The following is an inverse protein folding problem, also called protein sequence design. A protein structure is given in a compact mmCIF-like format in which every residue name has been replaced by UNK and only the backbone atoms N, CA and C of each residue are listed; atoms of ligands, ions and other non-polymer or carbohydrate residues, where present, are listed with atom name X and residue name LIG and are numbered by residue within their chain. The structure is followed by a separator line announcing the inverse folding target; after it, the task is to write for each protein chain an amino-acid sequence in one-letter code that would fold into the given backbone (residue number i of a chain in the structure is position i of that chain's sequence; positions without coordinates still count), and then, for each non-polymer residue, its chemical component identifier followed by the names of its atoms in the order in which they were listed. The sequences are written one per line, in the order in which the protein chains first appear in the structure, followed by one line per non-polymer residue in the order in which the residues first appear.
data_IF_587100792015
#
_entry.id   IF_587100792015
#
_cell.length_a   1.000
_cell.length_b   1.000
_cell.length_c   1.000
_cell.angle_alpha   90.00
_cell.angle_beta   90.00
_cell.angle_gamma   90.00
#
_symmetry.space_group_name_H-M   'P 1'
#
loop_
_entity.id
_entity.type
_entity.pdbx_description
1 polymer ?
#
# COMPACT_ATOMS: atom_id res chain seq x y z
N UNK A 1 -23.75 4.59 14.09
CA UNK A 1 -24.29 4.10 12.78
C UNK A 1 -23.45 4.36 11.47
N UNK A 2 -23.22 3.48 11.06
CA UNK A 2 -22.22 3.77 9.99
C UNK A 2 -22.72 3.40 8.82
N UNK A 3 -22.74 4.61 7.51
CA UNK A 3 -22.92 4.77 6.11
C UNK A 3 -21.79 4.28 5.35
N UNK A 4 -22.37 3.97 3.90
CA UNK A 4 -21.14 4.12 3.24
C UNK A 4 -20.71 5.38 3.13
N UNK A 5 -21.95 6.57 2.40
CA UNK A 5 -21.87 8.12 2.37
C UNK A 5 -22.78 8.86 3.02
N UNK A 6 -22.54 9.95 3.43
CA UNK A 6 -23.30 10.83 4.38
C UNK A 6 -24.29 12.08 3.41
N UNK A 7 -24.83 10.80 2.10
CA UNK A 7 -25.68 11.52 1.26
C UNK A 7 -27.39 11.98 2.13
N UNK A 8 -28.15 12.73 1.56
CA UNK A 8 -29.84 13.26 2.01
C UNK A 8 -30.27 11.77 1.83
N UNK A 9 -30.12 11.05 0.54
CA UNK A 9 -31.11 9.84 0.27
C UNK A 9 -30.60 8.46 1.02
N UNK A 10 -29.18 8.67 1.79
CA UNK A 10 -28.85 7.71 2.85
C UNK A 10 -29.26 8.46 4.00
N UNK A 11 -29.18 9.42 4.79
CA UNK A 11 -29.67 10.06 5.70
C UNK A 11 -31.32 10.18 5.75
N UNK A 12 -31.80 10.38 4.91
CA UNK A 12 -33.25 10.45 4.75
C UNK A 12 -33.47 8.80 5.14
N UNK A 13 -33.01 7.43 4.38
CA UNK A 13 -33.62 6.25 4.34
C UNK A 13 -33.14 6.05 6.20
N UNK A 14 -32.46 6.67 6.68
CA UNK A 14 -32.38 5.95 8.51
C UNK A 14 -33.41 6.91 9.58
N UNK A 15 -34.33 8.08 8.80
CA UNK A 15 -35.57 9.10 9.70
C UNK A 15 -36.06 7.82 10.13
N UNK A 16 -36.95 6.75 10.02
CA UNK A 16 -37.95 5.76 10.49
C UNK A 16 -37.51 5.27 11.57
N UNK A 17 -35.81 5.28 11.65
CA UNK A 17 -35.34 4.39 12.89
C UNK A 17 -34.69 5.64 14.09
N UNK A 18 -34.47 6.82 13.58
CA UNK A 18 -34.44 8.02 14.66
C UNK A 18 -35.34 8.57 15.10
N UNK A 19 -36.11 7.08 16.46
CA UNK A 19 -36.39 7.76 17.53
C UNK A 19 -36.06 8.72 18.58
N UNK A 20 -34.57 8.83 18.53
CA UNK A 20 -33.90 9.72 19.64
C UNK A 20 -32.79 10.25 18.46
N UNK A 21 -32.22 11.12 18.67
CA UNK A 21 -30.64 11.60 18.01
C UNK A 21 -29.11 10.42 17.58
N UNK A 22 -29.70 10.14 16.47
CA UNK A 22 -28.21 8.93 16.14
C UNK A 22 -27.32 9.73 15.29
N UNK A 23 -25.91 9.31 16.15
CA UNK A 23 -24.88 9.80 15.61
C UNK A 23 -25.03 8.90 13.73
N UNK A 24 -24.19 9.18 12.99
CA UNK A 24 -24.38 8.75 11.83
C UNK A 24 -23.21 8.99 11.22
N UNK A 25 -21.59 7.96 10.93
CA UNK A 25 -20.65 8.39 10.35
C UNK A 25 -20.50 7.61 8.85
N UNK A 26 -19.83 8.15 7.73
CA UNK A 26 -19.40 7.97 6.15
C UNK A 26 -18.26 9.02 6.05
N UNK A 27 -18.31 8.66 4.32
CA UNK A 27 -17.43 9.85 3.63
C UNK A 27 -18.69 10.81 3.54
N UNK A 28 -18.16 12.02 3.32
CA UNK A 28 -18.78 13.52 2.85
C UNK A 28 -18.78 13.04 1.51
N UNK A 29 -20.21 13.81 0.76
CA UNK A 29 -20.27 13.98 -0.39
C UNK A 29 -19.23 14.41 -1.25
N UNK A 30 -18.76 15.55 -0.75
CA UNK A 30 -18.04 16.29 -1.54
C UNK A 30 -16.60 15.24 -1.74
N UNK A 31 -15.96 14.17 -0.84
CA UNK A 31 -15.05 13.30 -1.38
C UNK A 31 -15.20 12.06 -2.18
N UNK A 32 -16.53 12.26 -2.47
CA UNK A 32 -17.14 11.24 -3.10
C UNK A 32 -16.70 11.74 -4.98
N UNK A 33 -15.85 10.33 -5.76
CA UNK A 33 -15.39 10.87 -6.91
C UNK A 33 -16.90 10.38 -7.74
N UNK A 34 -17.40 10.82 -8.51
CA UNK A 34 -18.71 10.59 -9.27
C UNK A 34 -18.16 9.25 -9.80
N UNK A 35 -19.26 8.51 -10.28
CA UNK A 35 -19.61 7.75 -11.65
C UNK A 35 -19.72 8.17 -12.40
N UNK A 36 -18.73 7.39 -13.59
CA UNK A 36 -18.28 7.93 -15.18
C UNK A 36 -17.33 7.74 -15.74
N UNK A 37 -17.51 7.75 -16.98
CA UNK A 37 -16.85 7.16 -18.07
C UNK A 37 -15.55 7.56 -17.81
N UNK A 38 -14.31 6.27 -18.56
CA UNK A 38 -12.71 6.61 -18.30
C UNK A 38 -12.81 8.02 -19.09
N UNK A 39 -11.79 8.85 -18.23
CA UNK A 39 -10.89 10.04 -18.91
C UNK A 39 -10.25 9.77 -19.88
N UNK A 40 -10.08 10.01 -21.04
CA UNK A 40 -9.28 9.83 -22.34
C UNK A 40 -8.12 10.63 -22.41
N UNK A 41 -7.96 11.91 -21.84
CA UNK A 41 -7.22 13.42 -21.13
C UNK A 41 -6.96 13.92 -20.83
N UNK A 42 -5.98 14.68 -19.97
CA UNK A 42 -6.07 15.84 -19.30
C UNK A 42 -5.03 16.54 -19.44
N UNK A 43 -3.83 17.45 -18.72
CA UNK A 43 -3.24 18.29 -18.41
C UNK A 43 -2.36 17.53 -18.55
N UNK A 44 -1.27 17.83 -19.71
CA UNK A 44 -0.24 16.77 -19.96
C UNK A 44 -0.18 15.16 -20.11
N UNK A 45 -1.18 14.72 -20.38
CA UNK A 45 -1.48 13.43 -20.32
C UNK A 45 -2.31 12.67 -21.40
N UNK A 46 -2.42 12.26 -22.00
CA UNK A 46 -3.47 11.17 -22.98
C UNK A 46 -3.46 9.85 -22.61
N UNK A 47 -4.50 9.25 -22.45
CA UNK A 47 -4.65 7.79 -22.96
C UNK A 47 -4.66 6.88 -24.15
N UNK A 48 -3.96 5.77 -24.11
CA UNK A 48 -3.42 5.21 -25.33
C UNK A 48 -4.24 4.22 -25.40
N UNK A 49 -4.65 3.10 -24.24
CA UNK A 49 -5.86 2.30 -23.38
C UNK A 49 -5.64 1.86 -21.94
N UNK A 50 -6.98 1.47 -22.38
CA UNK A 50 -7.36 0.67 -20.47
C UNK A 50 -8.15 -0.74 -21.00
N UNK A 51 -7.10 -1.91 -20.42
CA UNK A 51 -8.11 -2.94 -20.39
C UNK A 51 -7.87 -3.89 -19.21
N UNK A 52 -9.15 -4.73 -18.54
CA UNK A 52 -8.83 -5.39 -17.32
C UNK A 52 -7.67 -7.01 -17.78
N UNK A 53 -6.53 -6.14 -18.15
CA UNK A 53 -5.33 -6.95 -18.39
C UNK A 53 -4.15 -6.93 -17.94
N UNK A 54 -2.95 -7.61 -17.91
CA UNK A 54 -1.49 -7.36 -17.70
C UNK A 54 -1.35 -7.52 -16.13
N UNK A 55 0.00 -7.51 -15.68
CA UNK A 55 -0.11 -7.42 -14.38
C UNK A 55 -0.47 -6.44 -13.49
N UNK A 56 -0.86 -7.02 -11.92
CA UNK A 56 -1.15 -6.11 -10.86
C UNK A 56 0.21 -5.84 -10.21
N UNK A 57 0.18 -4.58 -9.78
CA UNK A 57 1.49 -3.55 -8.95
C UNK A 57 2.54 -3.69 -9.65
N UNK A 58 2.63 -2.82 -11.37
CA UNK A 58 3.46 -2.61 -12.02
C UNK A 58 3.32 -1.70 -12.60
N UNK A 59 4.60 -0.64 -12.98
CA UNK A 59 4.70 0.59 -13.68
C UNK A 59 5.84 -0.19 -14.73
N UNK A 60 5.68 0.94 -15.55
CA UNK A 60 6.29 1.03 -16.77
C UNK A 60 6.73 2.39 -17.48
N UNK A 61 7.56 2.18 -18.39
CA UNK A 61 8.36 2.99 -19.45
C UNK A 61 8.69 2.61 -20.59
N UNK A 62 7.92 3.79 -21.54
CA UNK A 62 8.65 3.20 -22.67
C UNK A 62 9.15 4.77 -23.23
N UNK A 63 10.86 4.92 -23.79
CA UNK A 63 10.71 6.43 -24.54
C UNK A 63 11.36 6.21 -25.67
N UNK A 64 10.75 4.85 -26.36
CA UNK A 64 10.85 4.35 -28.26
C UNK A 64 9.70 3.38 -28.71
N UNK A 65 9.51 3.27 -29.63
CA UNK A 65 8.44 2.51 -30.26
C UNK A 65 8.96 1.65 -30.24
N UNK A 66 9.81 0.72 -29.93
CA UNK A 66 10.60 -0.54 -29.49
C UNK A 66 10.26 -1.08 -28.32
N UNK A 67 10.45 -0.07 -27.04
CA UNK A 67 10.15 -0.33 -26.05
C UNK A 67 8.51 -0.31 -25.48
N UNK A 68 7.80 0.55 -26.21
CA UNK A 68 6.41 0.98 -26.32
C UNK A 68 5.87 -0.28 -26.94
N UNK A 69 6.32 -0.81 -28.03
CA UNK A 69 6.19 -2.71 -28.42
C UNK A 69 5.76 -3.49 -27.39
N UNK A 70 6.94 -3.49 -26.56
CA UNK A 70 7.17 -4.35 -25.24
C UNK A 70 5.88 -3.84 -24.08
N UNK A 71 5.96 -2.96 -23.89
CA UNK A 71 5.18 -2.70 -22.75
C UNK A 71 3.31 -2.66 -23.00
N UNK A 72 3.39 -2.17 -24.41
CA UNK A 72 1.64 -2.84 -24.79
C UNK A 72 1.53 -4.05 -25.02
N UNK A 73 2.29 -5.24 -25.31
CA UNK A 73 2.11 -6.80 -25.49
C UNK A 73 2.25 -6.99 -23.49
N UNK A 74 3.12 -6.46 -23.07
CA UNK A 74 3.47 -6.90 -21.30
C UNK A 74 2.30 -6.46 -20.57
N UNK A 75 1.78 -5.17 -20.90
CA UNK A 75 0.27 -4.57 -20.68
C UNK A 75 -0.78 -5.26 -21.06
N UNK A 76 -0.91 -6.18 -21.60
CA UNK A 76 -1.87 -7.10 -22.29
C UNK A 76 -3.06 -6.58 -23.10
N UNK A 77 -2.61 -5.72 -23.68
CA UNK A 77 -3.72 -4.66 -24.70
C UNK A 77 -3.70 -5.57 -26.40
N UNK A 78 -5.14 -5.60 -26.32
CA UNK A 78 -5.63 -6.27 -27.67
C UNK A 78 -5.98 -5.92 -28.84
N UNK A 79 -6.09 -4.22 -28.49
CA UNK A 79 -6.20 -3.75 -29.37
C UNK A 79 -5.31 -2.88 -30.39
N UNK A 80 -5.85 -1.97 -31.63
CA UNK A 80 -4.62 -1.13 -32.30
C UNK A 80 -3.86 0.25 -31.23
N UNK A 81 -2.47 -0.24 -31.30
CA UNK A 81 -1.83 0.71 -30.85
C UNK A 81 -1.62 1.99 -30.95
N UNK A 82 -1.93 3.15 -30.54
CA UNK A 82 -1.91 4.40 -30.80
C UNK A 82 -0.61 5.20 -30.85
N UNK A 83 -0.69 5.77 -32.28
CA UNK A 83 0.57 6.36 -32.68
C UNK A 83 0.77 7.25 -31.25
N UNK A 84 2.42 7.33 -30.86
CA UNK A 84 3.16 8.78 -29.66
C UNK A 84 4.29 9.38 -30.44
N UNK A 85 4.20 10.85 -29.86
CA UNK A 85 5.42 11.23 -30.73
C UNK A 85 6.43 11.02 -29.51
N UNK A 86 7.20 10.43 -29.77
CA UNK A 86 8.61 10.22 -29.08
C UNK A 86 9.19 11.73 -28.44
N UNK A 87 9.47 12.03 -29.83
CA UNK A 87 9.78 13.77 -29.28
C UNK A 87 8.99 14.44 -28.56
N UNK A 88 8.16 14.33 -27.76
CA UNK A 88 7.49 15.33 -27.23
C UNK A 88 7.24 14.23 -25.95
N UNK A 89 6.62 13.13 -25.90
CA UNK A 89 5.84 12.25 -24.95
C UNK A 89 6.76 11.28 -24.73
N UNK A 90 6.29 10.41 -23.52
CA UNK A 90 6.88 8.92 -23.62
C UNK A 90 5.61 8.44 -23.30
N UNK A 91 5.32 7.38 -23.00
CA UNK A 91 4.67 6.26 -22.53
C UNK A 91 4.65 5.45 -21.52
N UNK A 92 3.73 5.77 -20.31
CA UNK A 92 3.67 5.18 -19.07
C UNK A 92 2.67 4.02 -19.27
N UNK A 93 3.40 2.96 -18.42
CA UNK A 93 2.22 1.57 -18.23
C UNK A 93 1.51 1.50 -16.90
N UNK A 94 0.35 1.93 -16.04
CA UNK A 94 0.30 1.38 -14.56
C UNK A 94 -0.91 0.18 -14.59
N UNK A 95 -0.02 -0.32 -13.89
CA UNK A 95 -0.56 -2.31 -14.38
C UNK A 95 -1.05 -2.13 -12.78
N UNK A 96 -2.43 -1.63 -12.44
CA UNK A 96 -3.45 -1.62 -11.38
C UNK A 96 -3.95 -2.63 -10.98
N UNK A 97 -4.57 -2.67 -10.14
CA UNK A 97 -5.50 -3.97 -9.50
C UNK A 97 -6.65 -3.40 -9.01
N UNK A 98 -7.95 -4.16 -9.04
CA UNK A 98 -9.01 -4.21 -8.35
C UNK A 98 -9.82 -5.12 -7.65
N UNK A 99 -10.40 -4.85 -7.21
CA UNK A 99 -11.51 -6.12 -6.14
C UNK A 99 -12.45 -5.71 -7.22
N UNK A 100 -13.42 -7.10 -7.64
CA UNK A 100 -14.47 -7.05 -8.18
C UNK A 100 -15.42 -6.58 -7.65
N UNK A 101 -15.49 -5.77 -6.61
CA UNK A 101 -16.69 -4.94 -5.97
C UNK A 101 -16.33 -3.28 -5.97
N UNK A 102 -15.18 -2.79 -6.42
CA UNK A 102 -14.70 -1.61 -6.73
C UNK A 102 -13.52 -1.57 -7.62
N UNK A 103 -14.76 -1.38 -8.89
CA UNK A 103 -13.95 -0.46 -10.13
C UNK A 103 -12.81 0.66 -9.87
N UNK A 104 -12.32 0.51 -10.68
CA UNK A 104 -10.91 1.68 -10.23
C UNK A 104 -11.41 2.69 -11.83
N UNK A 105 -10.77 4.16 -11.78
CA UNK A 105 -10.74 4.17 -13.24
C UNK A 105 -9.57 5.48 -12.99
N UNK A 106 -8.94 5.43 -13.98
CA UNK A 106 -7.48 6.67 -14.23
C UNK A 106 -8.27 8.48 -14.29
N UNK A 107 -8.12 9.22 -13.18
CA UNK A 107 -8.79 10.54 -13.35
C UNK A 107 -7.53 11.46 -14.01
N UNK A 108 -6.33 11.16 -14.07
CA UNK A 108 -5.54 12.11 -14.11
C UNK A 108 -3.98 11.40 -13.68
N UNK A 109 -2.99 12.07 -14.65
CA UNK A 109 -1.34 11.68 -14.30
C UNK A 109 -1.01 12.77 -13.48
N UNK A 110 -0.29 12.51 -12.72
CA UNK A 110 0.53 14.07 -11.86
C UNK A 110 1.93 13.31 -11.33
N UNK A 111 2.36 14.74 -10.77
CA UNK A 111 4.22 14.33 -10.12
C UNK A 111 3.75 15.31 -8.93
N UNK A 112 4.67 14.47 -7.58
CA UNK A 112 4.44 14.74 -6.57
C UNK A 112 5.88 14.53 -5.82
N UNK A 113 6.62 15.23 -5.72
CA UNK A 113 7.78 15.05 -4.48
C UNK A 113 8.91 14.14 -5.84
N UNK A 114 8.93 14.37 -6.67
CA UNK A 114 9.67 13.69 -7.62
C UNK A 114 9.19 12.27 -8.55
N UNK A 115 7.84 12.14 -7.48
CA UNK A 115 7.14 10.72 -8.70
C UNK A 115 5.65 11.11 -9.77
N UNK A 116 6.22 10.37 -10.78
CA UNK A 116 5.11 10.56 -11.48
C UNK A 116 4.16 9.39 -11.25
N UNK A 117 2.87 10.27 -11.35
CA UNK A 117 1.83 8.66 -10.77
C UNK A 117 0.65 9.00 -11.22
N UNK A 118 -0.60 7.31 -11.92
CA UNK A 118 -1.78 7.47 -11.86
C UNK A 118 -2.58 8.33 -10.96
N UNK A 119 -3.88 9.16 -10.85
CA UNK A 119 -4.10 9.48 -10.62
C UNK A 119 -5.91 8.24 -10.30
N UNK A 120 -5.56 7.23 -9.66
CA UNK A 120 -6.58 6.26 -9.51
C UNK A 120 -7.73 6.45 -8.29
N UNK A 121 -8.75 5.94 -9.16
CA UNK A 121 -9.62 6.46 -8.48
C UNK A 121 -10.53 5.23 -8.09
N UNK A 122 -11.83 4.86 -6.91
CA UNK A 122 -12.66 3.95 -6.96
C UNK A 122 -13.75 4.99 -6.69
N UNK A 123 -14.51 5.10 -8.42
CA UNK A 123 -15.60 6.38 -8.01
C UNK A 123 -16.85 5.47 -7.54
N UNK A 124 -17.66 6.33 -6.89
CA UNK A 124 -18.90 5.61 -6.11
C UNK A 124 -18.20 5.87 -4.72
N UNK A 125 -18.87 5.22 -4.06
CA UNK A 125 -18.83 5.31 -2.70
C UNK A 125 -19.07 3.71 -1.92
N UNK A 126 -18.17 2.62 -2.92
CA UNK A 126 -18.34 1.43 -2.42
C UNK A 126 -17.80 1.06 -0.84
N UNK A 127 -18.61 0.63 0.26
CA UNK A 127 -18.10 -0.06 1.16
C UNK A 127 -17.10 -0.55 1.08
N UNK A 128 -16.99 -2.13 1.78
CA UNK A 128 -15.59 -2.66 1.61
C UNK A 128 -15.58 -3.81 0.07
N UNK A 129 -14.39 -3.23 -0.02
CA UNK A 129 -13.78 -4.07 -1.38
C UNK A 129 -13.40 -5.29 -1.09
N UNK A 130 -14.05 -6.38 -2.13
CA UNK A 130 -13.57 -7.50 -1.93
C UNK A 130 -12.42 -7.74 -2.44
N UNK A 131 -11.46 -8.92 -1.35
CA UNK A 131 -10.09 -8.93 -1.39
C UNK A 131 -9.67 -9.55 -2.25
N UNK A 132 -10.04 -9.73 -3.52
CA UNK A 132 -9.53 -10.42 -5.41
C UNK A 132 -8.78 -9.39 -5.73
N UNK A 133 -7.51 -9.77 -6.75
CA UNK A 133 -6.48 -9.25 -6.82
C UNK A 133 -6.88 -9.09 -8.19
N UNK A 134 -7.62 -8.52 -9.34
CA UNK A 134 -8.09 -8.27 -10.61
C UNK A 134 -7.27 -7.45 -11.22
N UNK A 135 -6.27 -7.41 -12.25
CA UNK A 135 -5.86 -6.32 -13.17
C UNK A 135 -6.86 -6.02 -13.92
N UNK A 136 -6.13 -4.35 -13.87
CA UNK A 136 -6.14 -3.11 -15.00
C UNK A 136 -5.31 -2.40 -15.09
N UNK A 137 -4.69 -2.39 -16.36
CA UNK A 137 -3.96 -1.94 -17.15
C UNK A 137 -3.85 -0.61 -17.59
N UNK A 138 -3.35 0.27 -17.30
CA UNK A 138 -3.91 1.55 -17.92
C UNK A 138 -2.12 2.41 -18.72
N UNK A 139 -2.41 2.21 -20.45
CA UNK A 139 -1.38 3.04 -20.94
C UNK A 139 -1.37 4.75 -21.11
N UNK A 140 -0.78 5.45 -21.13
CA UNK A 140 -0.82 6.86 -21.15
C UNK A 140 0.37 7.43 -22.15
N UNK A 141 0.22 7.99 -23.29
CA UNK A 141 1.05 9.03 -23.19
C UNK A 141 1.22 10.23 -22.04
N UNK A 142 2.93 10.38 -21.43
CA UNK A 142 2.76 11.60 -21.03
C UNK A 142 3.72 12.55 -21.45
N UNK A 143 3.26 13.71 -21.54
CA UNK A 143 4.10 14.95 -22.16
C UNK A 143 5.58 15.04 -21.63
N UNK A 144 6.54 15.58 -21.93
CA UNK A 144 8.04 15.54 -21.49
C UNK A 144 8.37 16.37 -20.45
N UNK A 145 7.09 17.94 -21.21
CA UNK A 145 7.31 18.88 -19.95
C UNK A 145 6.46 18.74 -18.23
N UNK A 146 5.52 17.57 -18.69
CA UNK A 146 5.14 17.41 -17.33
C UNK A 146 6.34 16.56 -16.55
N UNK A 147 6.58 15.99 -16.90
CA UNK A 147 8.22 14.48 -16.31
C UNK A 147 8.67 15.86 -14.92
N UNK A 148 9.54 14.83 -14.04
CA UNK A 148 10.52 15.32 -13.35
C UNK A 148 11.62 15.61 -13.99
N UNK A 149 12.75 16.61 -13.32
CA UNK A 149 13.73 17.00 -13.82
C UNK A 149 14.67 15.77 -13.67
N UNK A 150 14.65 14.45 -13.01
CA UNK A 150 15.29 13.39 -13.17
C UNK A 150 16.74 13.38 -12.49
N UNK A 151 16.92 11.85 -11.69
CA UNK A 151 16.35 11.38 -11.49
C UNK A 151 14.77 11.50 -10.52
N UNK A 152 14.06 9.70 -11.02
CA UNK A 152 12.85 9.80 -10.89
C UNK A 152 12.34 8.19 -10.40
N UNK A 153 10.22 8.37 -10.35
CA UNK A 153 9.86 7.16 -10.34
C UNK A 153 8.87 7.38 -11.12
N UNK A 154 8.47 5.85 -11.22
CA UNK A 154 6.39 6.19 -12.07
C UNK A 154 6.18 5.18 -10.87
N UNK A 155 5.05 5.47 -10.31
CA UNK A 155 4.53 4.68 -9.41
C UNK A 155 2.52 4.36 -9.78
N UNK A 156 1.88 3.72 -9.59
CA UNK A 156 0.44 3.72 -9.21
C UNK A 156 -0.33 4.81 -8.40
N UNK A 157 0.73 5.41 -7.32
CA UNK A 157 0.16 6.38 -6.30
C UNK A 157 1.41 6.84 -6.17
N UNK A 158 1.26 8.50 -5.19
CA UNK A 158 1.78 9.26 -4.61
C UNK A 158 3.11 8.68 -3.44
N UNK A 159 1.81 7.89 -2.67
CA UNK A 159 3.03 6.88 -1.91
C UNK A 159 3.85 6.15 -1.92
N UNK A 160 4.50 5.72 -0.81
CA UNK A 160 5.21 4.16 -0.83
C UNK A 160 4.51 3.35 -1.48
N UNK A 161 5.19 2.16 -2.35
CA UNK A 161 4.53 1.06 -2.64
C UNK A 161 4.15 -0.06 -1.31
N UNK A 162 2.77 -0.68 -1.42
CA UNK A 162 2.71 -1.57 -0.68
C UNK A 162 3.99 -2.95 -0.56
N UNK A 163 3.98 -2.65 1.09
CA UNK A 163 5.32 -3.91 1.26
C UNK A 163 5.23 -5.05 0.54
N UNK A 164 6.32 -5.57 -0.05
CA UNK A 164 5.74 -7.20 -0.71
C UNK A 164 6.04 -7.02 -2.70
N UNK A 165 5.51 -5.68 -3.17
CA UNK A 165 5.63 -5.07 -4.01
C UNK A 165 6.18 -4.68 -4.80
N UNK A 166 7.71 -4.82 -5.31
CA UNK A 166 8.85 -3.89 -5.32
C UNK A 166 8.84 -3.27 -6.81
N UNK A 167 8.15 -4.43 -7.58
CA UNK A 167 7.76 -3.94 -9.12
C UNK A 167 7.04 -3.14 -9.20
N UNK A 168 6.51 -3.00 -8.30
CA UNK A 168 5.36 -1.55 -8.04
C UNK A 168 6.26 -0.45 -8.87
N UNK A 169 7.25 0.29 -8.47
CA UNK A 169 7.78 1.46 -8.70
C UNK A 169 8.82 1.02 -9.91
N UNK A 170 8.79 1.73 -10.70
CA UNK A 170 9.77 2.08 -11.89
C UNK A 170 10.54 2.98 -11.73
N UNK A 171 12.14 2.71 -11.54
CA UNK A 171 13.10 3.65 -11.65
C UNK A 171 13.44 4.32 -13.16
N UNK A 172 13.75 5.52 -13.07
CA UNK A 172 13.84 6.11 -14.24
C UNK A 172 15.60 6.92 -13.62
N UNK A 173 16.03 6.49 -14.36
CA UNK A 173 17.92 6.46 -14.10
C UNK A 173 18.66 8.06 -14.62
N UNK A 174 17.64 8.41 -15.78
CA UNK A 174 17.79 9.72 -16.55
C UNK A 174 17.13 10.90 -16.61
N UNK A 175 17.65 11.98 -16.81
CA UNK A 175 16.42 13.43 -17.14
C UNK A 175 15.66 12.59 -18.56
N UNK A 176 14.18 13.41 -18.43
CA UNK A 176 13.49 12.76 -19.94
C UNK A 176 12.84 13.79 -20.31
N UNK A 177 12.75 15.25 -19.55
CA UNK A 177 12.55 16.32 -20.04
C UNK A 177 12.59 17.17 -21.38
N UNK A 178 13.74 16.71 -22.09
CA UNK A 178 14.32 16.92 -23.02
C UNK A 178 13.82 16.12 -23.64
N UNK A 179 13.51 17.25 -25.20
CA UNK A 179 12.58 16.30 -26.39
C UNK A 179 13.74 15.52 -27.21
N UNK A 180 13.09 14.31 -27.30
CA UNK A 180 13.65 13.04 -27.78
C UNK A 180 14.72 12.18 -27.27
N UNK A 181 14.84 12.59 -25.47
CA UNK A 181 15.89 11.93 -24.67
C UNK A 181 15.40 10.34 -24.50
N UNK A 182 15.98 9.53 -24.55
CA UNK A 182 15.86 8.20 -24.69
C UNK A 182 16.46 7.42 -23.20
N UNK A 183 15.63 6.84 -22.69
CA UNK A 183 16.61 5.78 -21.40
C UNK A 183 16.89 3.98 -22.21
N UNK A 184 17.75 3.58 -21.75
CA UNK A 184 17.99 2.18 -22.06
C UNK A 184 17.06 1.28 -21.06
N UNK A 185 16.96 0.16 -21.29
CA UNK A 185 16.49 -0.66 -20.53
C UNK A 185 17.13 -1.00 -18.99
N UNK A 186 18.27 -0.86 -19.37
CA UNK A 186 19.23 -0.44 -18.28
C UNK A 186 19.60 0.87 -17.26
N UNK A 187 18.77 1.72 -17.42
CA UNK A 187 18.19 2.55 -17.19
C UNK A 187 16.52 3.22 -16.76
N UNK A 188 15.88 1.82 -17.12
CA UNK A 188 14.37 1.76 -16.69
C UNK A 188 14.44 0.02 -15.98
N UNK A 189 14.31 0.46 -14.80
CA UNK A 189 14.25 -0.45 -14.27
C UNK A 189 13.61 -0.67 -12.59
N UNK A 190 13.63 -1.54 -11.85
CA UNK A 190 12.79 -1.92 -10.53
C UNK A 190 13.86 -1.04 -9.18
N UNK A 191 13.07 -0.79 -8.55
CA UNK A 191 13.98 0.11 -7.41
C UNK A 191 14.25 -1.15 -6.43
N UNK A 192 15.65 -1.10 -6.45
CA UNK A 192 16.90 -2.09 -5.82
C UNK A 192 16.60 -2.09 -4.45
N UNK A 193 16.26 -0.91 -3.95
CA UNK A 193 15.84 -0.99 -2.35
C UNK A 193 14.52 -1.43 -1.98
N UNK A 194 13.95 -1.15 -2.67
CA UNK A 194 12.07 -2.21 -2.51
C UNK A 194 12.90 -3.81 -2.83
N UNK A 195 13.60 -3.69 -3.35
CA UNK A 195 13.38 -4.95 -3.38
C UNK A 195 14.12 -5.55 -2.46
N UNK A 196 15.09 -4.82 -2.04
CA UNK A 196 15.95 -5.45 -0.33
C UNK A 196 14.85 -5.54 0.31
N UNK A 197 14.38 -4.75 0.87
CA UNK A 197 12.87 -4.05 1.87
C UNK A 197 12.15 -5.35 1.72
N UNK A 198 11.59 -6.05 0.29
CA UNK A 198 10.40 -6.61 0.76
C UNK A 198 11.31 -7.94 0.41
N UNK A 199 12.61 -8.51 0.64
CA UNK A 199 13.39 -9.47 1.17
C UNK A 199 13.54 -9.75 2.49
N UNK A 200 13.56 -8.59 3.21
CA UNK A 200 13.84 -8.27 4.77
C UNK A 200 12.36 -9.03 5.21
N UNK A 201 12.51 -9.87 6.23
CA UNK A 201 11.28 -10.42 6.85
C UNK A 201 10.51 -9.42 7.55
N UNK A 202 9.30 -9.54 7.00
CA UNK A 202 7.99 -8.28 7.13
C UNK A 202 7.94 -8.33 8.70
N UNK A 203 7.80 -7.86 9.61
CA UNK A 203 7.55 -7.28 11.10
C UNK A 203 6.13 -8.20 11.10
N UNK A 204 5.75 -9.54 12.00
CA UNK A 204 4.97 -10.10 12.30
C UNK A 204 3.71 -9.18 12.91
N UNK A 205 2.63 -9.45 13.11
CA UNK A 205 1.46 -8.54 13.46
C UNK A 205 0.19 -9.29 14.16
N UNK A 206 -0.28 -8.70 15.40
CA UNK A 206 -0.95 -9.98 16.28
C UNK A 206 -2.09 -10.69 14.95
N UNK A 207 -1.95 -11.65 15.07
CA UNK A 207 -2.80 -13.23 15.09
C UNK A 207 -1.35 -13.57 14.13
N UNK A 208 -0.62 -12.84 13.91
CA UNK A 208 0.49 -13.55 13.29
C UNK A 208 1.33 -15.15 13.88
N UNK A 209 2.14 -15.58 13.00
CA UNK A 209 2.26 -17.30 12.84
C UNK A 209 4.22 -16.96 12.97
N UNK A 210 5.00 -17.35 13.81
CA UNK A 210 6.46 -17.07 14.43
C UNK A 210 6.86 -18.45 14.76
N UNK A 211 8.19 -18.96 13.95
CA UNK A 211 9.09 -19.82 14.68
C UNK A 211 8.98 -20.04 15.76
N UNK A 212 9.17 -21.12 16.79
CA UNK A 212 10.16 -21.55 17.82
C UNK A 212 11.52 -21.67 17.73
N UNK A 213 12.44 -20.40 18.52
CA UNK A 213 13.92 -21.00 18.67
C UNK A 213 14.56 -19.75 17.55
N UNK A 214 14.08 -19.09 17.09
CA UNK A 214 14.19 -18.52 16.17
C UNK A 214 13.58 -16.57 16.52
N UNK A 215 14.79 -15.82 16.26
CA UNK A 215 14.48 -14.39 16.00
C UNK A 215 13.23 -13.98 15.14
N UNK A 216 11.85 -13.18 15.47
CA UNK A 216 11.31 -12.67 14.08
C UNK A 216 11.19 -11.64 14.98
N UNK A 217 11.10 -9.94 14.16
CA UNK A 217 10.75 -8.75 13.91
C UNK A 217 9.21 -8.99 14.13
N UNK A 218 8.56 -8.51 14.90
CA UNK A 218 7.49 -7.93 15.23
C UNK A 218 6.76 -6.46 15.82
N UNK A 219 5.91 -6.56 15.08
CA UNK A 219 4.96 -5.18 15.00
C UNK A 219 4.17 -4.61 16.83
N UNK A 220 4.77 -3.72 17.14
CA UNK A 220 3.76 -3.81 18.35
C UNK A 220 2.95 -2.81 18.51
N UNK A 221 2.27 -2.65 18.66
CA UNK A 221 1.00 -1.15 18.92
C UNK A 221 0.61 -1.25 20.06
N UNK A 222 1.54 0.42 20.46
CA UNK A 222 1.54 1.26 21.91
C UNK A 222 0.33 1.67 21.99
N UNK A 223 -0.12 2.32 20.92
CA UNK A 223 -1.24 3.01 21.01
C UNK A 223 -2.58 2.18 22.01
N UNK A 224 -2.64 1.28 21.66
CA UNK A 224 -3.75 0.12 22.05
C UNK A 224 -3.97 0.66 23.84
N UNK A 225 -4.78 0.65 24.75
CA UNK A 225 -5.11 0.68 25.86
C UNK A 225 -4.38 -0.52 27.32
N UNK A 226 -3.65 -1.33 26.31
CA UNK A 226 -2.87 -2.40 26.67
C UNK A 226 -1.31 -1.93 26.63
N UNK A 227 -0.94 -0.94 26.07
CA UNK A 227 0.40 -0.82 25.47
C UNK A 227 1.43 -2.08 25.96
N UNK A 228 2.59 -2.34 26.21
CA UNK A 228 3.69 -3.40 26.72
C UNK A 228 2.86 -4.32 27.07
N UNK A 229 1.69 -4.15 27.87
CA UNK A 229 1.45 -5.09 29.39
C UNK A 229 0.84 -6.56 28.03
N UNK A 230 0.71 -6.02 27.22
CA UNK A 230 0.16 -7.13 26.14
C UNK A 230 0.99 -7.43 24.91
N UNK A 231 1.41 -8.58 24.17
CA UNK A 231 1.43 -8.90 22.91
C UNK A 231 1.04 -9.86 22.31
N UNK A 232 0.88 -9.66 21.22
CA UNK A 232 -0.28 -10.76 20.36
C UNK A 232 -1.61 -10.48 19.95
N UNK A 233 -2.29 -11.47 19.32
CA UNK A 233 -2.05 -12.98 19.73
C UNK A 233 -0.91 -13.31 18.38
N UNK A 234 0.37 -14.07 19.26
CA UNK A 234 1.15 -14.82 18.45
C UNK A 234 1.26 -16.37 18.61
N UNK A 235 1.09 -16.93 17.22
CA UNK A 235 0.87 -18.61 17.03
C UNK A 235 -0.66 -18.89 18.12
N UNK A 236 -1.57 -18.19 17.92
CA UNK A 236 -2.98 -17.75 18.66
C UNK A 236 -2.77 -17.85 20.08
N UNK A 237 -1.50 -17.63 20.73
CA UNK A 237 -1.54 -17.30 22.30
C UNK A 237 -1.24 -15.91 22.12
N UNK A 238 -2.17 -15.08 23.12
CA UNK A 238 -1.69 -13.90 23.69
C UNK A 238 -0.78 -13.61 25.44
N UNK A 239 0.62 -12.94 24.92
CA UNK A 239 1.22 -12.93 25.85
C UNK A 239 1.30 -11.51 26.86
N UNK A 240 1.29 -12.14 27.91
CA UNK A 240 1.60 -10.99 28.83
C UNK A 240 2.94 -11.04 29.92
N UNK A 241 2.86 -9.38 30.23
CA UNK A 241 4.24 -9.41 30.98
C UNK A 241 3.50 -7.82 32.15
N UNK A 242 4.22 -8.36 33.55
CA UNK A 242 4.09 -7.25 34.21
C UNK A 242 4.99 -6.08 34.34
N UNK A 243 5.50 -5.93 33.24
CA UNK A 243 6.14 -4.82 32.54
C UNK A 243 5.44 -3.59 32.48
N UNK A 244 5.40 -2.30 32.86
CA UNK A 244 4.37 -1.37 32.64
C UNK A 244 5.04 -0.41 32.00
N UNK A 245 6.15 0.43 32.50
CA UNK A 245 6.64 1.50 31.96
C UNK A 245 7.86 0.55 30.25
N UNK A 246 7.51 1.74 29.28
CA UNK A 246 8.11 1.44 28.29
C UNK A 246 9.74 1.88 28.29
N UNK A 247 10.41 0.44 28.37
CA UNK A 247 12.06 0.83 28.45
C UNK A 247 12.51 1.67 27.25
N UNK A 248 13.74 2.54 27.95
CA UNK A 248 14.25 3.69 27.00
C UNK A 248 14.54 3.15 25.72
N UNK A 249 15.34 2.34 25.59
CA UNK A 249 15.66 1.57 24.05
C UNK A 249 14.50 1.62 23.21
N UNK A 250 13.33 0.90 23.75
CA UNK A 250 12.15 1.28 22.68
C UNK A 250 11.52 2.47 22.50
N UNK A 251 11.11 2.93 23.58
CA UNK A 251 10.69 4.79 23.47
C UNK A 251 11.63 5.30 22.00
N UNK A 252 12.98 5.23 22.13
CA UNK A 252 13.78 5.72 21.21
C UNK A 252 13.72 5.49 19.90
N UNK A 253 13.28 3.83 19.83
CA UNK A 253 12.94 3.31 18.51
C UNK A 253 11.87 3.19 18.11
N UNK A 254 10.78 3.96 19.09
CA UNK A 254 9.35 4.41 18.05
C UNK A 254 8.75 4.88 16.95
N UNK A 255 7.93 4.74 16.16
CA UNK A 255 7.65 5.37 15.13
C UNK A 255 6.19 5.43 15.53
N UNK A 256 5.33 6.30 16.02
CA UNK A 256 4.49 7.22 16.26
C UNK A 256 3.89 6.01 17.50
N UNK A 257 2.98 5.58 16.92
CA UNK A 257 2.06 4.62 18.68
C UNK A 257 2.68 2.68 17.73
N UNK A 258 3.54 3.05 17.24
CA UNK A 258 4.25 1.53 17.03
C UNK A 258 5.88 1.28 17.14
N UNK A 259 6.29 0.29 17.59
CA UNK A 259 7.25 -0.35 17.67
C UNK A 259 7.86 -1.51 16.97
N UNK A 260 9.23 -1.82 16.52
CA UNK A 260 9.21 -2.85 16.05
C UNK A 260 10.63 -3.87 17.21
N UNK A 261 9.83 -5.04 17.66
CA UNK A 261 10.60 -5.20 18.37
C UNK A 261 11.36 -6.94 17.96
N UNK A 262 12.41 -7.20 18.47
CA UNK A 262 12.65 -8.76 17.76
C UNK A 262 12.25 -10.08 19.11
N UNK A 263 11.36 -10.58 18.80
CA UNK A 263 10.34 -11.53 19.46
C UNK A 263 11.22 -12.90 18.96
N UNK A 264 11.55 -13.08 20.77
CA UNK A 264 11.96 -14.92 20.62
C UNK A 264 10.98 -16.11 21.19
N UNK A 265 10.27 -16.69 20.47
CA UNK A 265 9.51 -17.84 21.66
C UNK A 265 10.19 -19.11 21.39
N UNK A 266 10.59 -18.98 22.97
CA UNK A 266 11.11 -20.35 23.48
C UNK A 266 10.23 -21.62 23.90
N UNK A 267 10.14 -23.24 23.49
CA UNK A 267 9.20 -23.83 23.99
C UNK A 267 9.26 -24.18 25.08
N UNK A 268 10.22 -24.34 25.75
CA UNK A 268 10.39 -25.23 26.77
C UNK A 268 11.72 -24.35 28.15
N UNK A 269 11.08 -23.36 28.68
CA UNK A 269 11.87 -22.98 30.31
C UNK A 269 11.80 -23.75 30.93
N UNK A 270 13.27 -24.32 31.86
CA UNK A 270 13.29 -24.77 32.96
C UNK A 270 12.30 -24.50 34.26
N UNK A 271 11.05 -24.03 33.95
CA UNK A 271 10.65 -23.08 34.69
C UNK A 271 8.55 -23.51 34.45
N UNK A 272 8.81 -24.32 33.80
CA UNK A 272 7.84 -25.00 33.24
C UNK A 272 6.54 -24.53 31.83
N UNK A 273 6.93 -24.02 31.00
CA UNK A 273 5.91 -23.76 29.91
C UNK A 273 6.74 -22.65 28.72
N UNK A 274 6.31 -22.49 28.06
CA UNK A 274 6.89 -21.78 26.66
C UNK A 274 6.46 -19.76 27.30
N UNK A 275 7.80 -19.18 26.80
CA UNK A 275 7.65 -17.76 26.97
C UNK A 275 8.20 -17.38 25.98
N UNK A 276 7.89 -15.81 25.62
CA UNK A 276 8.13 -14.96 24.52
C UNK A 276 9.09 -14.04 25.26
N UNK A 277 10.15 -13.54 24.96
CA UNK A 277 11.29 -12.37 25.26
C UNK A 277 11.12 -11.35 23.93
N UNK A 278 10.66 -10.43 24.07
CA UNK A 278 10.78 -9.05 23.22
C UNK A 278 12.32 -8.12 23.12
N UNK A 279 12.74 -7.94 22.64
CA UNK A 279 14.10 -6.77 22.10
C UNK A 279 13.86 -6.30 21.77
N UNK A 280 14.58 -5.02 21.85
CA UNK A 280 15.06 -3.54 21.76
C UNK A 280 16.54 -2.88 21.63
N UNK A 281 17.76 -3.42 20.68
CA UNK A 281 19.29 -2.55 21.32
C UNK A 281 19.76 -3.90 22.56
N UNK A 282 19.39 -3.22 23.81
CA UNK A 282 19.84 -4.06 24.53
C UNK A 282 18.77 -4.72 25.53
N UNK A 283 17.48 -3.64 25.60
CA UNK A 283 16.45 -3.67 26.37
C UNK A 283 15.38 -5.25 26.08
N UNK A 284 15.29 -5.74 27.13
CA UNK A 284 14.51 -7.11 27.35
C UNK A 284 13.16 -7.28 27.75
N UNK A 285 11.90 -7.46 27.22
CA UNK A 285 10.70 -7.69 28.20
C UNK A 285 10.36 -9.06 28.16
N UNK A 286 10.29 -9.97 28.97
CA UNK A 286 9.80 -11.19 28.98
C UNK A 286 8.17 -11.24 29.19
N UNK A 287 7.45 -12.02 28.41
CA UNK A 287 6.04 -12.39 28.49
C UNK A 287 5.93 -13.73 28.99
N UNK A 288 4.90 -14.06 29.06
CA UNK A 288 4.04 -15.60 29.30
C UNK A 288 3.13 -15.72 29.07
N UNK A 289 2.36 -16.93 28.74
CA UNK A 289 1.48 -16.83 28.17
C UNK A 289 -0.24 -16.41 29.13
N UNK A 290 -1.04 -15.52 28.82
CA UNK A 290 -2.41 -15.44 29.03
C UNK A 290 -3.08 -16.64 29.66
N UNK A 291 -3.18 -16.50 30.96
CA UNK A 291 -4.20 -17.16 31.58
C UNK A 291 -5.81 -16.61 32.26
N UNK A 292 -6.36 -17.81 32.68
CA UNK A 292 -7.87 -17.55 32.95
C UNK A 292 -7.71 -16.43 34.09
N UNK A 293 -6.96 -16.37 34.76
CA UNK A 293 -6.87 -15.61 36.20
C UNK A 293 -6.36 -14.56 36.05
N UNK A 294 -5.37 -13.77 34.63
CA UNK A 294 -5.07 -12.70 34.54
C UNK A 294 -6.26 -11.68 34.18
N UNK A 295 -6.40 -10.06 34.69
CA UNK A 295 -6.82 -9.38 34.28
C UNK A 295 -7.62 -9.30 32.63
N UNK A 296 -8.80 -9.49 32.38
CA UNK A 296 -9.39 -9.19 31.28
C UNK A 296 -9.12 -7.95 30.73
N UNK A 297 -8.93 -6.64 31.07
CA UNK A 297 -8.79 -5.38 30.91
C UNK A 297 -7.03 -5.48 31.59
N UNK A 298 -6.54 -4.28 30.46
CA UNK A 298 -5.47 -3.33 30.77
C UNK A 298 -6.46 -2.06 30.36
#
# INVERSE_FOLDING_TARGET
MEVTALTEENLTALEPFATEPICVSGRHPADIVPAGDQPTEGEGWRLLGDEHTGEVYRTGVATTLAQYEQLWDRAGMSGERPEVSFTDEIVVWFGAMYGSSCPIRLDGVAVTDGVLHGQIVVPGSPGACTDDANPHSYLVAVERAMLPAGPFHVQLSADHPPAGVPEERTVVDVGLREPGSTATDDQLGTDENLIDAADEPQPAGPGGVIEPGYPWPYRLELGTACGISRLGPLNGVTWVTDTRDLPAAWEAAREGETVVVEVLLTERTSAGGPSLTATVGADDVAYRPLRSGDPADC
#
